data_IF_232716635917
#
_entry.id   IF_232716635917
#
_cell.length_a   1.000
_cell.length_b   1.000
_cell.length_c   1.000
_cell.angle_alpha   90.00
_cell.angle_beta   90.00
_cell.angle_gamma   90.00
#
_symmetry.space_group_name_H-M   'P 1'
#
loop_
_entity.id
_entity.type
_entity.pdbx_description
1 polymer ?
#
# COMPACT_ATOMS: atom_id res chain seq x y z
N UNK A 1 -9.79 3.96 -2.10
CA UNK A 1 -11.09 4.13 -1.59
C UNK A 1 -11.52 5.77 -1.79
N UNK A 2 -11.14 5.72 0.05
CA UNK A 2 -10.78 7.41 -0.27
C UNK A 2 -10.51 8.52 -0.84
N UNK A 3 -9.44 8.43 -1.53
CA UNK A 3 -8.95 8.92 -2.63
C UNK A 3 -9.33 9.53 -4.09
N UNK A 4 -10.25 7.91 -4.58
CA UNK A 4 -11.25 7.95 -5.44
C UNK A 4 -12.51 8.72 -5.25
N UNK A 5 -12.88 8.88 -3.81
CA UNK A 5 -14.38 9.58 -3.50
C UNK A 5 -13.70 11.06 -3.60
N UNK A 6 -11.88 11.33 -3.70
CA UNK A 6 -11.83 12.50 -2.96
C UNK A 6 -11.98 13.20 -4.55
N UNK A 7 -11.02 12.43 -5.85
CA UNK A 7 -11.52 12.94 -7.01
C UNK A 7 -12.59 12.68 -7.96
N UNK A 8 -13.24 12.26 -7.35
CA UNK A 8 -14.59 12.04 -7.98
C UNK A 8 -15.43 13.56 -8.11
N UNK A 9 -15.21 13.96 -6.08
CA UNK A 9 -16.01 15.19 -5.49
C UNK A 9 -15.12 16.18 -6.34
N UNK A 10 -14.08 16.28 -6.23
CA UNK A 10 -13.32 17.47 -6.98
C UNK A 10 -13.49 18.00 -8.42
N UNK A 11 -13.50 16.17 -9.44
CA UNK A 11 -14.08 16.28 -10.39
C UNK A 11 -15.02 16.95 -10.98
N UNK A 12 -16.74 16.76 -10.03
CA UNK A 12 -17.86 17.19 -9.99
C UNK A 12 -17.96 18.92 -9.86
N UNK A 13 -16.77 18.63 -8.74
CA UNK A 13 -16.87 20.72 -8.38
C UNK A 13 -16.20 21.07 -9.62
N UNK A 14 -15.15 20.90 -10.36
CA UNK A 14 -14.55 21.53 -11.47
C UNK A 14 -14.76 21.55 -12.58
N UNK A 15 -16.43 20.73 -12.79
CA UNK A 15 -16.96 20.62 -14.00
C UNK A 15 -16.27 19.40 -15.03
N UNK A 16 -15.32 18.49 -14.19
CA UNK A 16 -14.32 17.74 -15.27
C UNK A 16 -14.62 15.81 -15.24
N UNK A 17 -14.67 15.32 -16.52
CA UNK A 17 -14.75 14.31 -16.31
C UNK A 17 -14.03 13.32 -15.82
N UNK A 18 -14.09 12.99 -15.03
CA UNK A 18 -13.40 11.37 -13.85
C UNK A 18 -13.86 10.23 -14.10
N UNK A 19 -12.69 9.56 -15.09
CA UNK A 19 -12.70 8.04 -15.09
C UNK A 19 -12.55 7.75 -13.71
N UNK A 20 -13.32 6.97 -13.14
CA UNK A 20 -13.09 6.22 -11.34
C UNK A 20 -11.93 4.75 -11.85
N UNK A 21 -11.41 4.60 -11.04
CA UNK A 21 -10.73 3.22 -10.85
C UNK A 21 -11.69 1.93 -10.47
N UNK A 22 -12.92 2.00 -10.16
CA UNK A 22 -13.78 1.36 -9.49
C UNK A 22 -14.83 0.94 -10.71
N UNK A 23 -15.49 0.15 -11.14
CA UNK A 23 -16.13 -0.50 -11.88
C UNK A 23 -17.89 0.16 -11.47
N UNK A 24 -18.48 1.19 -11.95
CA UNK A 24 -19.78 2.01 -11.74
C UNK A 24 -21.21 0.44 -11.47
N UNK A 25 -21.06 -0.34 -12.08
CA UNK A 25 -21.70 -1.24 -11.85
C UNK A 25 -21.70 -2.54 -10.74
N UNK A 26 -20.56 -2.26 -10.49
CA UNK A 26 -19.79 -3.08 -9.26
C UNK A 26 -19.64 -2.06 -7.61
N UNK A 27 -20.48 -1.23 -7.34
CA UNK A 27 -19.97 -0.47 -6.21
C UNK A 27 -19.94 -1.40 -4.79
N UNK A 28 -20.21 -2.39 -4.63
CA UNK A 28 -19.79 -3.49 -3.65
C UNK A 28 -17.96 -3.57 -3.70
N UNK A 29 -17.61 -3.20 -4.60
CA UNK A 29 -15.91 -3.34 -5.02
C UNK A 29 -15.36 -2.15 -3.94
N UNK A 30 -16.02 -1.01 -3.76
CA UNK A 30 -15.15 0.33 -2.69
C UNK A 30 -15.39 0.01 -1.38
N UNK A 31 -14.69 0.02 -0.52
CA UNK A 31 -14.44 0.01 1.17
C UNK A 31 -15.77 0.50 1.65
N UNK A 32 -15.97 1.78 1.39
CA UNK A 32 -17.39 1.98 2.02
C UNK A 32 -18.68 1.40 2.41
N UNK A 33 -18.52 0.25 0.80
CA UNK A 33 -20.19 -0.99 0.67
C UNK A 33 -19.49 -2.01 1.18
N UNK A 34 -18.55 -2.46 0.95
CA UNK A 34 -17.83 -4.00 0.95
C UNK A 34 -17.89 -3.93 2.74
N UNK A 35 -17.28 -3.49 3.48
CA UNK A 35 -17.57 -3.35 5.00
C UNK A 35 -18.98 -3.51 5.33
N UNK A 36 -20.05 -2.97 4.93
CA UNK A 36 -21.30 -3.18 5.53
C UNK A 36 -22.05 -4.12 4.77
N UNK A 37 -21.90 -5.21 4.20
CA UNK A 37 -21.82 -6.33 3.80
C UNK A 37 -21.95 -7.42 4.96
N UNK A 38 -23.39 -7.36 5.11
CA UNK A 38 -24.43 -8.25 7.22
C UNK A 38 -23.67 -9.76 6.68
N UNK A 39 -23.66 -10.74 5.66
CA UNK A 39 -23.38 -11.84 5.45
C UNK A 39 -21.73 -12.25 5.49
N UNK A 40 -21.14 -13.27 6.13
CA UNK A 40 -19.71 -12.99 6.00
C UNK A 40 -19.49 -13.96 5.06
N UNK A 41 -20.13 -15.14 4.90
CA UNK A 41 -20.11 -15.72 3.62
C UNK A 41 -20.04 -15.20 2.37
N UNK A 42 -20.86 -14.13 2.31
CA UNK A 42 -21.19 -13.52 0.87
C UNK A 42 -19.85 -12.44 1.19
N UNK A 43 -19.64 -11.81 1.73
CA UNK A 43 -18.09 -11.01 2.11
C UNK A 43 -16.56 -11.31 1.24
N UNK A 44 -16.94 -13.27 1.70
CA UNK A 44 -15.65 -13.42 1.69
C UNK A 44 -16.15 -14.19 0.08
N UNK A 45 -16.91 -14.72 -0.39
CA UNK A 45 -16.93 -14.78 -1.90
C UNK A 45 -16.58 -13.59 -2.73
N UNK A 46 -17.23 -12.38 -2.47
CA UNK A 46 -16.75 -11.45 -3.52
C UNK A 46 -15.22 -10.98 -3.07
N UNK A 47 -14.98 -10.67 -1.86
CA UNK A 47 -13.34 -10.59 -1.44
C UNK A 47 -12.65 -11.90 -2.77
N UNK A 48 -13.03 -12.81 -2.55
CA UNK A 48 -11.76 -14.16 -3.30
C UNK A 48 -12.21 -13.74 -4.75
N UNK A 49 -13.43 -13.95 -5.52
CA UNK A 49 -14.09 -14.15 -6.72
C UNK A 49 -14.14 -13.04 -7.25
N UNK A 50 -14.19 -11.20 -6.84
CA UNK A 50 -14.07 -10.79 -7.39
C UNK A 50 -13.20 -9.41 -7.02
N UNK A 51 -13.02 -8.82 -5.72
CA UNK A 51 -12.24 -7.46 -5.66
C UNK A 51 -10.80 -8.44 -5.19
N UNK A 52 -10.67 -9.12 -5.26
CA UNK A 52 -9.01 -9.48 -4.95
C UNK A 52 -8.61 -9.72 -6.53
N UNK A 53 -8.93 -10.88 -7.46
CA UNK A 53 -8.80 -10.24 -8.75
C UNK A 53 -9.13 -8.93 -9.44
N UNK A 54 -10.13 -8.30 -8.86
CA UNK A 54 -10.21 -7.00 -9.63
C UNK A 54 -8.54 -5.98 -8.99
N UNK A 55 -8.87 -5.98 -7.23
CA UNK A 55 -6.77 -5.76 -6.77
C UNK A 55 -6.03 -6.21 -7.55
N UNK A 56 -5.87 -7.25 -8.34
CA UNK A 56 -4.58 -8.23 -8.64
C UNK A 56 -4.47 -7.13 -10.19
N UNK A 57 -5.22 -7.15 -10.80
CA UNK A 57 -5.24 -6.58 -12.47
C UNK A 57 -5.56 -4.91 -12.10
N UNK A 58 -5.77 -4.06 -10.99
CA UNK A 58 -5.46 -2.92 -11.30
C UNK A 58 -3.95 -2.17 -12.49
N UNK A 59 -4.44 -1.40 -13.02
CA UNK A 59 -4.05 -0.70 -13.69
C UNK A 59 -3.29 -1.86 -14.92
N UNK A 60 -4.15 -2.64 -15.80
CA UNK A 60 -4.33 -3.68 -16.57
C UNK A 60 -3.31 -4.38 -17.35
N UNK A 61 -2.50 -3.26 -18.24
CA UNK A 61 -1.36 -3.51 -19.39
C UNK A 61 -0.69 -4.55 -19.13
N UNK A 62 -0.62 -5.23 -17.90
CA UNK A 62 0.76 -6.45 -17.74
C UNK A 62 1.91 -5.50 -17.50
N UNK A 63 2.36 -4.02 -17.69
CA UNK A 63 3.41 -3.84 -18.01
C UNK A 63 3.96 -2.87 -16.31
N UNK A 64 2.89 -2.53 -15.62
CA UNK A 64 3.46 -1.91 -14.56
C UNK A 64 3.48 -2.69 -13.21
N UNK A 65 4.50 -1.52 -12.74
CA UNK A 65 5.34 -2.67 -11.94
C UNK A 65 4.64 -3.46 -11.29
N UNK A 66 3.63 -2.56 -10.63
CA UNK A 66 2.28 -3.07 -9.21
C UNK A 66 2.04 -4.61 -10.44
N UNK A 67 1.29 -4.53 -11.49
CA UNK A 67 1.16 -6.18 -12.12
C UNK A 67 1.90 -6.98 -11.97
N UNK A 68 3.28 -6.54 -12.42
CA UNK A 68 4.44 -7.21 -11.63
C UNK A 68 4.50 -8.17 -10.72
N UNK A 69 4.46 -7.10 -9.44
CA UNK A 69 4.06 -7.54 -8.05
C UNK A 69 3.30 -8.36 -7.81
N UNK A 70 1.90 -7.80 -8.04
CA UNK A 70 0.93 -8.65 -7.85
C UNK A 70 0.75 -9.84 -8.77
N UNK A 71 0.77 -9.91 -9.75
CA UNK A 71 0.84 -11.24 -10.49
C UNK A 71 0.84 -12.58 -9.84
N UNK A 72 1.51 -13.13 -8.90
CA UNK A 72 1.67 -13.91 -8.01
C UNK A 72 1.12 -14.15 -6.48
N UNK A 73 0.61 -12.96 -6.39
CA UNK A 73 -0.36 -12.73 -5.17
C UNK A 73 -1.55 -13.64 -5.24
N UNK A 74 -1.45 -14.21 -3.59
CA UNK A 74 -2.93 -15.20 -3.27
C UNK A 74 -3.18 -14.63 -2.24
N UNK A 75 -4.76 -14.37 -2.53
CA UNK A 75 -5.83 -14.41 -1.03
C UNK A 75 -5.31 -15.76 0.20
N UNK A 76 -4.95 -15.34 0.96
CA UNK A 76 -4.66 -16.30 2.04
C UNK A 76 -5.29 -16.29 3.49
N UNK A 77 -6.57 -15.37 3.61
CA UNK A 77 -7.33 -15.27 4.37
C UNK A 77 -8.59 -16.73 4.43
N UNK A 78 -8.35 -17.71 5.37
CA UNK A 78 -8.82 -19.23 5.00
C UNK A 78 -10.13 -19.31 5.17
N UNK A 79 -10.57 -18.28 6.03
CA UNK A 79 -11.90 -18.57 6.18
C UNK A 79 -12.92 -17.22 6.67
N UNK A 80 -14.38 -17.05 5.92
CA UNK A 80 -15.81 -16.18 5.97
C UNK A 80 -15.23 -15.57 7.33
N UNK A 81 -15.47 -16.19 8.70
CA UNK A 81 -15.72 -15.35 10.08
C UNK A 81 -14.26 -14.81 9.99
N UNK A 82 -13.07 -14.68 9.41
CA UNK A 82 -11.69 -14.36 10.25
C UNK A 82 -11.26 -13.30 8.99
N UNK A 83 -12.46 -12.80 7.90
CA UNK A 83 -11.94 -11.93 6.73
C UNK A 83 -13.44 -10.94 7.66
N UNK A 84 -14.07 -11.11 7.99
CA UNK A 84 -15.38 -10.34 8.68
C UNK A 84 -14.61 -10.01 9.97
N UNK A 85 -13.78 -10.56 10.66
CA UNK A 85 -13.43 -9.80 11.84
C UNK A 85 -12.33 -9.02 11.69
N UNK A 86 -11.62 -8.88 10.90
CA UNK A 86 -10.29 -8.53 10.32
C UNK A 86 -11.31 -6.87 9.71
N UNK A 87 -12.00 -6.83 8.45
CA UNK A 87 -12.73 -5.96 8.29
C UNK A 87 -13.37 -5.38 9.63
N UNK A 88 -13.84 -5.98 10.29
CA UNK A 88 -14.26 -5.29 11.88
C UNK A 88 -13.16 -4.12 12.52
N UNK A 89 -12.41 -5.12 12.28
CA UNK A 89 -11.01 -4.61 12.95
C UNK A 89 -10.61 -3.32 12.49
N UNK A 90 -10.08 -3.52 10.97
CA UNK A 90 -9.64 -2.12 10.37
C UNK A 90 -10.54 -0.65 10.72
N UNK A 91 -12.21 -1.00 10.43
CA UNK A 91 -13.08 -0.20 10.83
C UNK A 91 -13.16 0.92 11.93
N UNK A 92 -12.52 -0.25 13.12
CA UNK A 92 -12.35 0.46 14.36
C UNK A 92 -11.30 1.02 14.67
N UNK A 93 -10.14 1.29 13.30
CA UNK A 93 -9.06 1.70 13.45
C UNK A 93 -9.22 3.39 12.78
N UNK A 94 -9.00 4.72 13.15
CA UNK A 94 -8.64 5.76 13.05
C UNK A 94 -7.77 6.03 12.47
N UNK A 95 -7.61 6.15 10.62
CA UNK A 95 -6.52 5.61 9.95
C UNK A 95 -6.05 7.05 8.92
N UNK A 96 -7.23 8.35 9.47
CA UNK A 96 -7.09 10.03 8.96
C UNK A 96 -5.39 10.16 9.44
N UNK A 97 -4.86 9.86 10.38
CA UNK A 97 -3.36 10.00 10.55
C UNK A 97 -2.35 9.30 9.73
N UNK A 98 -1.43 9.36 9.37
CA UNK A 98 -0.39 9.01 8.39
C UNK A 98 0.38 7.78 9.21
N UNK A 99 0.63 8.45 10.76
CA UNK A 99 1.58 7.72 11.34
C UNK A 99 0.87 6.45 11.81
N UNK A 100 -0.58 6.48 12.16
CA UNK A 100 -1.37 5.47 12.50
C UNK A 100 -0.94 3.71 12.09
N UNK A 101 -1.23 4.58 10.78
CA UNK A 101 -1.13 3.21 9.83
C UNK A 101 0.22 2.47 9.96
N UNK A 102 1.74 3.20 9.87
CA UNK A 102 2.86 2.53 10.46
C UNK A 102 2.98 2.19 12.05
N UNK A 103 2.70 2.63 12.66
CA UNK A 103 2.99 2.22 13.91
C UNK A 103 2.15 1.12 14.20
N UNK A 104 0.80 0.36 13.45
CA UNK A 104 0.13 -0.55 13.95
C UNK A 104 0.54 -1.77 12.99
N UNK A 105 1.00 -1.11 11.60
CA UNK A 105 2.21 -2.40 11.12
C UNK A 105 3.25 -2.91 12.58
N UNK A 106 3.86 -2.06 12.81
CA UNK A 106 5.24 -2.03 13.30
C UNK A 106 4.75 -2.75 14.70
N UNK A 107 4.13 -2.55 15.22
CA UNK A 107 3.28 -3.08 16.38
C UNK A 107 2.95 -4.23 16.35
N UNK A 108 2.36 -4.92 15.19
CA UNK A 108 1.68 -6.18 14.63
C UNK A 108 2.94 -6.96 14.68
N UNK A 109 3.82 -6.57 13.79
CA UNK A 109 5.05 -7.30 13.39
C UNK A 109 5.93 -7.45 14.78
N UNK A 110 6.16 -6.69 15.74
CA UNK A 110 6.67 -6.77 17.17
C UNK A 110 6.23 -7.98 17.71
N UNK A 111 4.24 -7.64 17.75
CA UNK A 111 3.23 -9.07 18.34
C UNK A 111 4.06 -10.19 17.71
N UNK A 112 4.28 -10.22 16.29
CA UNK A 112 4.20 -11.85 15.90
C UNK A 112 5.81 -12.17 16.33
N UNK A 113 6.85 -10.94 16.49
CA UNK A 113 8.14 -11.38 16.59
C UNK A 113 8.47 -11.84 18.00
N UNK A 114 7.58 -11.03 18.90
CA UNK A 114 7.97 -11.87 20.31
C UNK A 114 6.90 -12.97 20.71
N UNK A 115 6.08 -13.89 19.63
CA UNK A 115 5.35 -14.67 19.72
C UNK A 115 6.12 -15.99 19.71
N UNK A 116 7.57 -15.84 18.91
CA UNK A 116 8.80 -16.85 19.17
C UNK A 116 9.38 -17.61 17.99
N UNK A 117 8.64 -17.24 16.61
CA UNK A 117 8.69 -18.05 15.84
C UNK A 117 9.90 -17.23 14.26
N UNK A 118 10.16 -16.19 14.58
CA UNK A 118 11.41 -15.41 13.84
C UNK A 118 11.63 -14.30 14.29
N UNK A 119 12.53 -14.02 15.44
CA UNK A 119 13.23 -12.67 15.97
C UNK A 119 14.15 -11.91 14.66
N UNK A 120 13.29 -11.43 13.54
CA UNK A 120 14.11 -10.05 13.28
C UNK A 120 13.48 -9.30 13.50
N UNK A 121 14.50 -8.52 13.94
CA UNK A 121 15.25 -7.34 14.36
C UNK A 121 14.73 -6.49 13.74
N UNK A 122 13.86 -5.37 13.71
CA UNK A 122 13.94 -4.19 12.71
C UNK A 122 14.30 -2.67 13.27
N UNK A 123 15.42 -2.31 12.23
CA UNK A 123 15.59 -1.07 12.65
C UNK A 123 14.26 0.12 13.19
N UNK A 124 14.03 0.29 14.43
CA UNK A 124 12.89 1.48 14.32
C UNK A 124 12.78 2.59 13.74
N UNK A 125 11.53 3.19 13.76
CA UNK A 125 11.65 3.96 12.15
C UNK A 125 12.03 5.15 12.64
N UNK A 126 12.33 5.69 13.53
CA UNK A 126 12.46 7.13 13.87
C UNK A 126 13.81 7.04 13.93
N UNK A 127 14.77 5.92 14.00
CA UNK A 127 16.36 5.59 13.69
C UNK A 127 16.50 5.69 12.21
N UNK A 128 15.73 5.10 11.20
CA UNK A 128 15.61 4.89 9.82
C UNK A 128 15.83 6.56 9.52
N UNK A 129 14.85 7.12 10.17
CA UNK A 129 14.38 8.80 9.64
C UNK A 129 15.58 9.46 9.89
N UNK A 130 16.15 9.39 11.09
CA UNK A 130 17.13 10.07 11.48
C UNK A 130 18.67 9.52 10.23
N UNK A 131 18.95 8.43 10.09
CA UNK A 131 19.73 8.13 8.97
C UNK A 131 19.71 8.44 7.37
N UNK A 132 18.46 8.56 7.12
CA UNK A 132 17.58 9.21 5.44
C UNK A 132 18.20 10.64 6.15
N UNK A 133 17.51 11.17 6.69
CA UNK A 133 18.07 12.89 6.50
C UNK A 133 19.13 13.41 6.99
N UNK A 134 20.31 12.64 7.50
CA UNK A 134 21.54 12.94 7.25
C UNK A 134 22.22 12.24 6.04
N UNK A 135 21.36 11.28 5.14
CA UNK A 135 22.33 10.91 3.79
C UNK A 135 21.61 11.65 2.90
N UNK A 136 20.25 11.81 2.81
CA UNK A 136 19.88 13.29 2.09
C UNK A 136 19.98 12.74 0.88
N UNK A 137 19.29 11.23 0.16
CA UNK A 137 19.38 10.79 -1.15
C UNK A 137 18.43 11.43 -2.41
N UNK A 138 19.20 12.09 -3.24
CA UNK A 138 19.17 12.64 -4.68
C UNK A 138 18.00 11.96 -4.97
N UNK A 139 17.24 12.70 -6.50
CA UNK A 139 16.21 11.75 -7.60
C UNK A 139 17.04 10.56 -8.51
N UNK A 140 18.86 11.03 -8.78
CA UNK A 140 19.33 10.79 -9.70
C UNK A 140 20.61 9.12 -8.71
N UNK A 141 20.14 9.09 -7.72
CA UNK A 141 20.75 8.29 -6.46
C UNK A 141 19.89 6.59 -7.14
N UNK A 142 21.03 5.77 -7.32
CA UNK A 142 20.46 4.40 -6.74
C UNK A 142 20.90 3.92 -5.66
N UNK A 143 19.99 3.31 -4.55
CA UNK A 143 19.94 3.07 -3.20
C UNK A 143 19.95 1.82 -3.21
N UNK A 144 20.80 1.01 -2.34
CA UNK A 144 20.83 -0.35 -2.57
C UNK A 144 20.70 -1.05 -0.56
N UNK A 145 20.00 -1.61 -0.38
CA UNK A 145 19.50 -2.15 1.12
C UNK A 145 20.33 -3.37 0.62
N UNK A 146 21.41 -4.23 1.09
CA UNK A 146 22.17 -5.64 0.95
C UNK A 146 21.55 -6.47 2.29
N UNK A 147 21.06 -6.05 3.22
CA UNK A 147 20.27 -6.91 4.38
C UNK A 147 18.61 -6.36 4.36
N UNK A 148 18.46 -5.88 3.98
CA UNK A 148 16.32 -5.60 3.27
C UNK A 148 15.87 -5.74 4.31
N UNK A 149 15.54 -7.26 4.80
CA UNK A 149 14.45 -7.35 5.96
C UNK A 149 13.42 -6.98 4.87
N UNK A 150 12.59 -6.14 5.72
CA UNK A 150 11.49 -5.59 5.66
C UNK A 150 11.08 -4.63 4.43
N UNK A 151 12.58 -4.33 4.02
CA UNK A 151 13.16 -3.00 3.46
C UNK A 151 12.68 -1.60 3.92
N UNK A 152 12.43 -1.55 5.38
CA UNK A 152 12.20 -0.46 6.10
C UNK A 152 13.36 0.79 5.67
N UNK A 153 14.64 0.41 5.33
CA UNK A 153 15.22 1.69 5.15
C UNK A 153 14.97 2.54 3.53
N UNK A 154 14.95 0.86 2.53
CA UNK A 154 14.39 1.36 1.47
C UNK A 154 13.41 2.44 1.17
N UNK A 155 11.93 1.89 2.59
CA UNK A 155 10.48 2.71 2.40
C UNK A 155 10.74 4.22 2.93
N UNK A 156 11.69 4.25 3.94
CA UNK A 156 12.11 5.40 5.00
C UNK A 156 12.43 6.37 3.58
N UNK A 157 14.01 6.33 2.68
CA UNK A 157 13.98 6.96 1.23
C UNK A 157 13.71 6.96 0.67
N UNK A 158 12.34 6.37 -0.15
CA UNK A 158 11.36 6.57 -0.71
C UNK A 158 10.49 7.88 -0.03
N UNK A 159 10.11 7.87 1.01
CA UNK A 159 9.29 8.94 1.90
C UNK A 159 9.85 10.06 1.62
N UNK A 160 11.31 9.79 2.17
CA UNK A 160 12.18 11.60 2.25
C UNK A 160 12.24 11.75 0.66
N UNK A 161 12.27 11.05 -0.37
CA UNK A 161 12.26 11.56 -1.50
C UNK A 161 11.12 12.42 -2.22
N UNK A 162 9.60 11.38 -1.83
CA UNK A 162 8.85 12.02 -2.51
C UNK A 162 8.47 13.43 -1.78
N UNK A 163 8.88 13.86 -0.30
CA UNK A 163 8.94 14.90 0.53
C UNK A 163 9.18 15.57 0.00
N UNK A 164 10.73 15.71 -0.25
CA UNK A 164 11.40 16.72 -0.57
C UNK A 164 11.98 16.96 -1.81
N UNK A 165 11.20 16.53 -2.57
CA UNK A 165 11.70 16.23 -4.03
C UNK A 165 10.43 16.33 -5.07
N UNK A 166 9.88 17.12 -5.33
CA UNK A 166 8.71 17.20 -5.97
C UNK A 166 8.86 17.38 -7.69
N UNK A 167 10.23 17.61 -8.19
CA UNK A 167 10.75 17.25 -9.62
C UNK A 167 10.33 15.68 -9.71
N UNK A 168 10.75 14.71 -8.92
CA UNK A 168 10.48 13.25 -9.11
C UNK A 168 8.76 13.03 -10.18
N UNK A 169 8.35 13.52 -9.38
CA UNK A 169 6.75 13.68 -10.64
C UNK A 169 6.54 15.00 -11.34
N UNK A 170 7.45 15.61 -12.03
CA UNK A 170 7.83 16.19 -12.88
C UNK A 170 8.02 15.91 -14.33
N UNK A 171 9.55 14.93 -14.07
CA UNK A 171 10.23 14.52 -14.91
C UNK A 171 10.00 12.81 -15.08
N UNK A 172 9.80 12.63 -16.63
CA UNK A 172 9.28 11.22 -16.78
C UNK A 172 10.09 10.30 -16.71
N UNK A 173 11.52 10.69 -16.53
CA UNK A 173 12.93 9.99 -16.68
C UNK A 173 13.43 9.90 -15.71
N UNK A 174 12.64 10.76 -14.30
CA UNK A 174 13.17 10.58 -12.98
C UNK A 174 11.87 9.52 -12.45
N UNK A 175 10.52 10.06 -12.89
CA UNK A 175 10.24 9.05 -12.42
C UNK A 175 10.05 7.63 -12.87
N UNK A 176 10.44 7.05 -14.00
CA UNK A 176 10.77 5.77 -14.27
C UNK A 176 12.05 5.06 -13.09
N UNK A 177 13.07 6.30 -13.69
CA UNK A 177 14.14 5.81 -12.53
C UNK A 177 13.83 5.70 -10.92
N UNK A 178 12.67 6.28 -10.71
CA UNK A 178 12.15 6.00 -9.57
C UNK A 178 11.51 4.59 -8.94
N UNK A 179 10.72 4.50 -9.79
CA UNK A 179 9.71 3.28 -9.59
C UNK A 179 10.03 2.04 -10.70
N UNK A 180 11.13 2.04 -10.91
CA UNK A 180 11.93 0.56 -11.53
C UNK A 180 13.39 0.29 -11.50
N UNK A 181 14.77 1.72 -11.09
CA UNK A 181 15.66 1.24 -11.00
C UNK A 181 16.04 1.70 -9.41
N UNK A 182 16.12 2.43 -9.02
CA UNK A 182 15.94 3.57 -8.09
C UNK A 182 16.68 2.73 -6.88
N UNK A 183 15.56 1.33 -6.14
CA UNK A 183 15.74 0.63 -4.92
C UNK A 183 16.27 -0.66 -5.53
N UNK A 184 17.45 -1.26 -4.41
CA UNK A 184 17.26 -2.32 -4.64
C UNK A 184 17.55 -2.78 -3.50
N UNK A 185 16.97 -3.74 -2.87
CA UNK A 185 17.39 -5.07 -1.87
C UNK A 185 17.71 -6.15 -2.26
N UNK A 186 18.47 -6.80 -1.31
CA UNK A 186 19.07 -8.01 -1.12
C UNK A 186 18.23 -8.43 0.09
N UNK A 187 18.25 -10.06 0.35
CA UNK A 187 18.03 -10.65 1.86
C UNK A 187 18.42 -12.14 1.85
#
# INVERSE_FOLDING_TARGET
DEVETKNEADAELFGMEYEGLFPKDKPYLRWHHFKDIGSADKMYQIMNDELFPFIKNLKGDGESSYARFMRDAIFKIPTANLLQKVVTGIEGLNTEEADVKGDLYEYLLNKLATSGTNGQFRTPRHIINMIVNLVKPVPTDTICDPAMGTAGFLIGAEEYLREKHEELFLDDKLKEHFNNKMFNGFD
#
